data_IF_440974262275
#
_entry.id   IF_440974262275
#
_cell.length_a   1.000
_cell.length_b   1.000
_cell.length_c   1.000
_cell.angle_alpha   90.00
_cell.angle_beta   90.00
_cell.angle_gamma   90.00
#
_symmetry.space_group_name_H-M   'P 1'
#
loop_
_entity.id
_entity.type
_entity.pdbx_description
1 polymer ?
#
# COMPACT_ATOMS: atom_id res chain seq x y z
N UNK A 1 -4.78 -41.97 48.21
CA UNK A 1 -5.50 -42.88 49.33
C UNK A 1 -5.18 -42.39 50.58
N UNK A 2 -5.73 -42.58 51.22
CA UNK A 2 -5.21 -42.39 52.92
C UNK A 2 -5.02 -40.40 53.16
N UNK A 3 -5.59 -39.92 53.86
CA UNK A 3 -5.63 -39.43 54.86
C UNK A 3 -5.65 -40.51 56.13
N UNK A 4 -5.06 -40.61 57.45
CA UNK A 4 -5.11 -39.35 58.47
C UNK A 4 -4.63 -39.30 59.98
N UNK A 5 -4.69 -38.31 60.38
CA UNK A 5 -5.17 -38.62 62.17
C UNK A 5 -4.15 -39.10 63.10
N UNK A 6 -3.54 -38.03 63.84
CA UNK A 6 -4.48 -37.47 65.41
C UNK A 6 -3.62 -36.40 65.91
N UNK A 7 -4.55 -34.96 66.42
CA UNK A 7 -5.19 -35.01 67.61
C UNK A 7 -4.12 -35.10 69.14
N UNK A 8 -4.66 -33.89 69.94
CA UNK A 8 -5.29 -33.81 70.92
C UNK A 8 -4.89 -32.18 71.62
N UNK A 9 -5.64 -31.75 72.14
CA UNK A 9 -6.67 -31.12 72.85
C UNK A 9 -6.68 -30.06 73.92
N UNK A 10 -7.72 -29.51 74.29
CA UNK A 10 -7.88 -28.89 75.24
C UNK A 10 -7.44 -26.53 75.13
N UNK A 11 -8.87 -25.83 75.24
CA UNK A 11 -10.08 -26.50 76.59
C UNK A 11 -10.52 -24.51 76.31
N UNK A 12 -12.02 -24.56 76.39
CA UNK A 12 -12.39 -23.58 77.66
C UNK A 12 -12.49 -22.45 77.32
N UNK A 13 -13.52 -21.78 76.85
CA UNK A 13 -14.14 -20.52 76.96
C UNK A 13 -14.14 -18.76 76.90
N UNK A 14 -14.63 -18.52 76.64
CA UNK A 14 -15.64 -17.10 77.13
C UNK A 14 -14.79 -15.91 76.85
N UNK A 15 -15.74 -15.11 75.96
CA UNK A 15 -15.96 -13.43 76.03
C UNK A 15 -15.36 -12.56 76.58
N UNK A 16 -14.77 -11.31 75.57
CA UNK A 16 -14.71 -10.44 75.70
C UNK A 16 -14.15 -9.56 74.79
N UNK A 17 -15.05 -8.29 74.02
CA UNK A 17 -14.97 -7.40 73.39
C UNK A 17 -13.58 -6.84 73.14
N UNK A 18 -12.83 -7.05 72.03
CA UNK A 18 -11.86 -5.37 72.04
C UNK A 18 -11.56 -5.03 70.70
N UNK A 19 -12.02 -3.64 70.41
CA UNK A 19 -12.58 -2.89 68.76
C UNK A 19 -11.55 -2.71 67.86
N UNK A 20 -10.30 -3.73 68.00
CA UNK A 20 -9.11 -3.36 67.47
C UNK A 20 -8.35 -3.63 65.88
N UNK A 21 -9.35 -4.57 65.71
CA UNK A 21 -8.99 -5.24 64.16
C UNK A 21 -9.75 -4.58 63.11
N UNK A 22 -10.80 -3.57 63.54
CA UNK A 22 -11.32 -3.40 61.80
C UNK A 22 -10.61 -1.99 61.75
N UNK A 23 -9.64 -1.40 62.17
CA UNK A 23 -9.04 -0.31 61.64
C UNK A 23 -7.98 -0.67 60.44
N UNK A 24 -7.07 -1.38 60.67
CA UNK A 24 -5.88 -2.18 60.02
C UNK A 24 -6.38 -2.83 58.37
N UNK A 25 -7.78 -3.72 58.67
CA UNK A 25 -7.64 -4.03 57.26
C UNK A 25 -8.26 -2.85 56.26
N UNK A 26 -9.02 -1.82 56.80
CA UNK A 26 -8.89 -0.13 55.89
C UNK A 26 -8.23 0.32 55.31
N UNK A 27 -6.67 0.34 56.21
CA UNK A 27 -5.50 0.94 55.48
C UNK A 27 -4.61 0.30 54.38
N UNK A 28 -4.72 -1.13 54.73
CA UNK A 28 -4.30 -1.99 53.65
C UNK A 28 -4.89 -1.67 51.99
N UNK A 29 -5.98 -1.76 52.38
CA UNK A 29 -7.24 -1.74 50.95
C UNK A 29 -6.83 -0.05 49.99
N UNK A 30 -6.57 1.00 50.46
CA UNK A 30 -6.51 2.25 50.18
C UNK A 30 -5.49 2.45 49.42
N UNK A 31 -4.51 1.82 49.37
CA UNK A 31 -2.96 1.94 49.04
C UNK A 31 -2.89 1.12 47.18
N UNK A 32 -4.09 0.32 46.79
CA UNK A 32 -3.84 -0.32 45.68
C UNK A 32 -5.19 0.39 45.08
N UNK A 33 -5.54 1.56 45.43
CA UNK A 33 -5.75 2.60 44.18
C UNK A 33 -4.48 4.14 43.74
N UNK A 34 -3.95 3.00 42.87
CA UNK A 34 -2.89 3.82 42.11
C UNK A 34 -3.43 4.70 41.11
N UNK A 35 -3.36 5.65 41.13
CA UNK A 35 -4.37 6.72 40.21
C UNK A 35 -4.15 5.46 38.65
N UNK A 36 -5.23 5.45 38.35
CA UNK A 36 -5.02 5.07 37.09
C UNK A 36 -5.44 6.69 36.74
N UNK A 37 -4.38 7.08 35.96
CA UNK A 37 -4.51 8.79 35.49
C UNK A 37 -4.88 8.02 34.12
N UNK A 38 -6.09 7.74 34.22
CA UNK A 38 -6.95 8.24 32.76
C UNK A 38 -6.43 10.01 32.34
N UNK A 39 -5.54 10.02 31.98
CA UNK A 39 -5.15 10.87 31.43
C UNK A 39 -6.53 11.52 29.91
N UNK A 40 -6.91 12.22 30.45
CA UNK A 40 -8.28 12.69 29.53
C UNK A 40 -7.76 13.21 27.98
N UNK A 41 -8.14 13.10 27.03
CA UNK A 41 -7.56 13.05 25.60
C UNK A 41 -7.50 14.59 25.93
N UNK A 42 -6.41 15.54 25.84
CA UNK A 42 -6.14 16.93 25.62
C UNK A 42 -7.00 17.07 24.28
N UNK A 43 -8.22 18.28 24.60
CA UNK A 43 -9.02 18.81 23.76
C UNK A 43 -8.26 20.31 23.13
N UNK A 44 -8.05 21.16 22.05
CA UNK A 44 -7.28 22.24 22.16
C UNK A 44 -8.51 22.97 22.07
N UNK A 45 -8.48 24.36 22.89
CA UNK A 45 -9.45 24.95 22.93
C UNK A 45 -9.86 25.87 21.65
N UNK A 46 -8.81 25.96 20.48
CA UNK A 46 -8.82 26.65 19.60
C UNK A 46 -8.27 25.76 17.94
N UNK A 47 -8.55 25.91 16.78
CA UNK A 47 -7.80 25.61 15.88
C UNK A 47 -6.43 26.09 15.87
N UNK A 48 -5.91 27.01 16.66
CA UNK A 48 -5.03 28.13 16.69
C UNK A 48 -4.22 27.46 17.76
N UNK A 49 -4.45 26.25 18.26
CA UNK A 49 -3.52 25.49 19.74
C UNK A 49 -2.54 24.38 18.91
N UNK A 50 -1.17 25.25 19.25
CA UNK A 50 -0.24 24.75 18.59
C UNK A 50 0.05 23.29 19.52
N UNK A 51 -0.41 22.03 19.76
CA UNK A 51 -0.44 20.74 19.90
C UNK A 51 1.29 19.99 20.07
N UNK A 52 2.00 20.11 18.94
CA UNK A 52 3.54 19.81 19.17
C UNK A 52 3.72 21.04 18.12
N UNK A 53 5.36 21.16 18.32
CA UNK A 53 5.92 22.04 17.20
C UNK A 53 7.11 20.75 16.69
N UNK A 54 7.01 20.28 15.43
CA UNK A 54 7.90 19.84 14.90
C UNK A 54 8.92 19.96 14.93
N UNK A 55 10.31 19.23 14.73
CA UNK A 55 11.69 20.03 14.67
C UNK A 55 11.61 20.32 12.72
N UNK A 56 12.19 21.77 12.50
CA UNK A 56 12.35 22.28 11.23
C UNK A 56 12.97 20.73 10.18
N UNK A 57 12.29 20.15 9.66
CA UNK A 57 12.95 18.76 8.58
C UNK A 57 13.68 20.00 7.86
N UNK A 58 15.09 19.49 7.61
CA UNK A 58 15.97 20.15 7.40
C UNK A 58 16.22 20.22 6.25
N UNK A 59 16.01 19.67 5.21
CA UNK A 59 16.28 19.41 3.66
C UNK A 59 15.54 20.31 2.90
N UNK A 60 15.78 20.91 1.76
CA UNK A 60 15.67 21.65 0.45
C UNK A 60 14.29 21.66 0.44
N UNK A 61 13.47 20.20 -0.04
CA UNK A 61 12.42 20.06 -0.38
C UNK A 61 11.72 20.03 0.42
N UNK A 62 11.51 20.15 1.61
CA UNK A 62 10.55 20.62 2.86
C UNK A 62 10.87 21.75 2.72
N UNK A 63 11.64 22.58 2.66
CA UNK A 63 11.56 24.06 2.68
C UNK A 63 11.19 24.57 1.50
N UNK A 64 10.95 23.93 0.46
CA UNK A 64 10.37 24.42 -0.99
C UNK A 64 9.01 24.39 -0.91
N UNK A 65 8.48 23.35 -0.20
CA UNK A 65 7.52 23.02 0.17
C UNK A 65 6.37 23.56 0.70
N UNK A 66 6.89 24.17 2.05
CA UNK A 66 6.92 25.31 2.97
C UNK A 66 6.77 26.43 2.35
N UNK A 67 7.16 26.89 1.32
CA UNK A 67 7.44 28.34 1.11
C UNK A 67 5.98 27.81 -0.38
N UNK A 68 5.96 26.85 -0.70
CA UNK A 68 4.43 26.91 -1.58
C UNK A 68 3.08 27.33 -1.17
N UNK A 69 3.23 25.93 0.14
CA UNK A 69 2.23 26.51 1.14
C UNK A 69 1.88 27.85 1.41
N UNK A 70 2.43 28.39 1.93
CA UNK A 70 2.41 29.80 2.61
C UNK A 70 2.22 30.65 1.78
N UNK A 71 2.60 30.74 0.19
CA UNK A 71 2.18 31.70 -0.74
C UNK A 71 0.44 31.08 -1.27
N UNK A 72 0.86 30.10 -0.97
CA UNK A 72 -0.81 29.36 -1.36
C UNK A 72 -1.66 30.11 -0.74
N UNK A 73 -1.81 29.61 0.64
CA UNK A 73 -2.35 30.33 1.71
C UNK A 73 -2.56 31.81 1.80
N UNK A 74 -2.11 32.72 1.19
CA UNK A 74 -1.94 34.52 1.11
C UNK A 74 -2.95 34.48 -0.15
N UNK A 75 -2.91 33.47 -1.26
CA UNK A 75 -3.80 33.68 -2.50
C UNK A 75 -4.52 32.47 -2.89
N UNK A 76 -5.37 31.96 -1.68
CA UNK A 76 -6.11 30.19 -2.19
C UNK A 76 -6.79 30.02 -3.82
N UNK A 77 -6.72 31.62 -4.38
CA UNK A 77 -7.55 31.46 -5.31
C UNK A 77 -6.45 31.26 -7.11
N UNK A 78 -4.92 31.37 -6.08
CA UNK A 78 -3.95 31.49 -7.40
C UNK A 78 -4.01 30.22 -8.13
N UNK A 79 -4.45 29.59 -8.95
CA UNK A 79 -4.36 28.24 -9.91
C UNK A 79 -3.05 27.49 -10.17
N UNK A 80 -2.44 28.74 -10.82
CA UNK A 80 -0.95 28.29 -11.02
C UNK A 80 0.05 27.92 -9.70
N UNK A 81 -0.58 28.35 -8.70
CA UNK A 81 0.62 28.13 -7.68
C UNK A 81 -0.52 26.89 -6.49
N UNK A 82 -1.88 26.70 -7.13
CA UNK A 82 -2.41 25.73 -6.67
C UNK A 82 -2.27 24.38 -7.18
N UNK A 83 -1.79 24.44 -8.48
CA UNK A 83 -1.30 23.49 -9.26
C UNK A 83 0.15 22.68 -9.27
N UNK A 84 1.23 23.94 -9.25
CA UNK A 84 2.49 23.57 -8.58
C UNK A 84 2.66 22.63 -7.22
N UNK A 85 1.72 23.62 -6.07
CA UNK A 85 1.85 22.95 -5.28
C UNK A 85 1.60 21.32 -4.89
N UNK A 86 -0.05 20.99 -5.66
CA UNK A 86 -0.21 19.83 -5.33
C UNK A 86 0.70 18.86 -6.35
N UNK A 87 1.38 19.21 -7.83
CA UNK A 87 2.28 18.12 -8.18
C UNK A 87 3.18 17.55 -7.20
N UNK A 88 4.03 18.97 -7.03
CA UNK A 88 5.01 18.41 -5.42
C UNK A 88 4.68 18.06 -4.54
N UNK A 89 3.30 18.28 -4.14
CA UNK A 89 3.16 17.12 -2.82
C UNK A 89 2.66 15.59 -3.32
N UNK A 90 2.10 15.29 -4.28
CA UNK A 90 2.66 14.12 -5.64
C UNK A 90 3.47 13.49 -5.58
N UNK A 91 4.44 14.44 -6.19
CA UNK A 91 5.48 13.73 -6.49
C UNK A 91 6.59 13.26 -4.81
N UNK A 92 6.27 13.99 -4.09
CA UNK A 92 6.82 13.93 -2.41
C UNK A 92 6.09 12.59 -1.72
N UNK A 93 4.37 12.41 -1.88
CA UNK A 93 3.97 11.59 -1.77
C UNK A 93 4.09 9.88 -2.50
N UNK A 94 4.87 10.03 -3.93
CA UNK A 94 5.04 8.82 -4.49
C UNK A 94 6.75 8.27 -3.94
N UNK A 95 7.42 9.67 -3.92
CA UNK A 95 9.06 9.41 -3.18
C UNK A 95 8.71 8.95 -1.91
N UNK A 96 8.26 9.48 -1.04
CA UNK A 96 8.13 9.34 0.51
C UNK A 96 7.25 7.85 0.69
N UNK A 97 5.77 7.53 -0.52
CA UNK A 97 5.11 6.42 0.07
C UNK A 97 4.26 6.48 0.82
N UNK A 98 3.85 8.00 1.03
CA UNK A 98 3.34 8.59 2.33
C UNK A 98 2.14 9.29 1.81
N UNK A 99 0.95 8.70 2.31
CA UNK A 99 -0.57 8.57 1.95
C UNK A 99 -0.93 10.30 2.42
N UNK A 100 -0.67 10.62 3.17
CA UNK A 100 -0.74 11.85 4.13
C UNK A 100 -0.66 13.32 2.84
N UNK A 101 0.15 13.11 1.73
CA UNK A 101 0.70 14.18 1.14
C UNK A 101 -0.25 14.01 -0.07
N UNK A 102 -1.09 13.18 -0.17
CA UNK A 102 -1.87 13.40 -1.55
C UNK A 102 -3.43 14.09 -0.35
N UNK A 103 -3.89 14.08 0.73
CA UNK A 103 -5.11 15.05 1.67
C UNK A 103 -3.89 16.41 1.54
N UNK A 104 -3.05 16.97 1.58
CA UNK A 104 -2.48 18.04 1.35
C UNK A 104 -2.25 18.33 -0.14
N UNK A 105 -2.28 17.49 -1.15
CA UNK A 105 -2.02 18.14 -2.41
C UNK A 105 -4.08 18.40 -2.86
N UNK A 106 -4.54 17.67 -2.13
CA UNK A 106 -6.44 17.93 -2.46
C UNK A 106 -6.21 19.52 -1.66
N UNK A 107 -6.31 19.59 -0.60
CA UNK A 107 -6.41 20.96 0.18
C UNK A 107 -5.73 22.21 -1.07
N UNK A 108 -4.50 21.84 -1.28
CA UNK A 108 -4.06 23.08 -2.19
C UNK A 108 -5.07 23.27 -3.53
N UNK A 109 -5.90 22.42 -3.75
CA UNK A 109 -6.60 22.59 -5.23
C UNK A 109 -8.18 22.82 -4.73
N UNK A 110 -8.34 22.91 -3.68
CA UNK A 110 -10.03 22.84 -2.25
C UNK A 110 -10.78 23.63 -3.80
N UNK A 111 -10.17 25.00 -3.24
CA UNK A 111 -11.18 25.82 -4.00
C UNK A 111 -11.82 25.23 -5.65
N UNK A 112 -11.43 24.72 -6.07
CA UNK A 112 -11.75 24.08 -7.26
C UNK A 112 -12.65 22.93 -7.43
N UNK A 113 -12.08 22.22 -6.21
CA UNK A 113 -12.09 20.91 -5.87
C UNK A 113 -13.69 19.98 -6.39
N UNK A 114 -14.85 20.98 -5.47
CA UNK A 114 -16.01 20.37 -5.95
C UNK A 114 -16.86 21.51 -6.74
N UNK A 115 -15.77 22.22 -7.73
CA UNK A 115 -17.18 23.24 -8.46
C UNK A 115 -17.62 22.45 -10.04
N UNK A 116 -18.57 22.86 -10.36
CA UNK A 116 -19.49 21.89 -11.49
C UNK A 116 -18.42 21.99 -12.49
N UNK A 117 -17.45 22.66 -12.75
CA UNK A 117 -16.30 23.02 -14.01
C UNK A 117 -14.79 23.28 -13.28
N UNK A 118 -14.39 22.39 -12.87
CA UNK A 118 -12.93 22.66 -12.68
C UNK A 118 -12.39 22.77 -13.62
N UNK A 119 -10.78 23.71 -13.70
CA UNK A 119 -10.13 23.34 -14.87
C UNK A 119 -9.45 21.91 -15.14
N UNK A 120 -8.87 21.83 -15.94
CA UNK A 120 -8.74 20.66 -17.04
C UNK A 120 -7.27 20.09 -15.79
N UNK A 121 -6.60 21.12 -15.91
CA UNK A 121 -5.42 20.86 -14.66
C UNK A 121 -5.81 20.38 -13.60
N UNK A 122 -6.63 20.67 -12.73
CA UNK A 122 -7.38 20.07 -11.40
C UNK A 122 -8.00 18.84 -11.55
N UNK A 123 -8.58 18.53 -13.07
CA UNK A 123 -9.48 17.69 -13.16
C UNK A 123 -8.50 16.26 -12.80
N UNK A 124 -7.23 16.86 -13.96
CA UNK A 124 -5.81 15.41 -13.77
C UNK A 124 -5.18 15.34 -12.44
N UNK A 125 -5.11 15.98 -11.22
CA UNK A 125 -4.73 16.19 -10.66
C UNK A 125 -6.05 15.50 -9.19
N UNK A 126 -7.14 15.70 -9.42
CA UNK A 126 -8.08 15.16 -8.59
C UNK A 126 -8.19 13.89 -9.07
N UNK A 127 -8.19 13.41 -10.66
CA UNK A 127 -7.70 12.28 -10.92
C UNK A 127 -6.47 11.37 -10.17
N UNK A 128 -5.72 11.45 -10.10
CA UNK A 128 -4.80 11.24 -9.55
C UNK A 128 -4.49 10.99 -8.00
N UNK A 129 -5.20 11.44 -7.21
CA UNK A 129 -5.61 11.59 -6.10
C UNK A 129 -6.43 10.79 -5.54
N UNK A 130 -7.44 10.31 -6.64
CA UNK A 130 -8.87 9.37 -6.70
C UNK A 130 -8.45 8.37 -6.76
N UNK A 131 -7.59 8.35 -8.27
CA UNK A 131 -6.65 6.74 -8.28
C UNK A 131 -5.89 6.57 -7.00
N UNK A 132 -4.79 6.69 -6.38
CA UNK A 132 -4.68 6.69 -5.35
C UNK A 132 -5.81 6.35 -4.04
N UNK A 133 -6.29 6.59 -4.09
CA UNK A 133 -7.43 6.15 -2.94
C UNK A 133 -8.06 5.15 -3.39
N UNK A 134 -8.31 4.42 -4.18
CA UNK A 134 -8.94 3.74 -5.01
C UNK A 134 -10.35 3.98 -5.71
N UNK A 135 -10.78 5.51 -5.72
CA UNK A 135 -11.74 6.04 -6.53
C UNK A 135 -11.60 5.94 -7.46
N UNK A 136 -10.99 4.69 -8.52
CA UNK A 136 -11.40 4.51 -10.10
C UNK A 136 -12.21 5.03 -10.99
N UNK A 137 -13.84 5.32 -10.39
CA UNK A 137 -14.94 5.40 -11.13
C UNK A 137 -14.77 7.24 -11.57
N UNK A 138 -14.50 7.50 -9.98
CA UNK A 138 -14.38 8.92 -9.55
C UNK A 138 -13.10 9.60 -10.83
N UNK A 139 -12.12 8.97 -10.57
CA UNK A 139 -10.91 9.43 -11.46
C UNK A 139 -11.47 9.09 -13.02
N UNK A 140 -11.97 7.97 -13.61
CA UNK A 140 -11.86 7.89 -14.95
C UNK A 140 -13.39 8.48 -15.34
N UNK A 141 -13.74 9.32 -14.34
CA UNK A 141 -14.80 10.61 -14.84
C UNK A 141 -13.85 11.87 -14.61
N UNK A 142 -12.96 12.32 -14.12
CA UNK A 142 -12.50 13.13 -14.12
C UNK A 142 -11.07 13.13 -15.42
N UNK A 143 -10.70 12.27 -15.97
CA UNK A 143 -10.20 11.91 -16.92
C UNK A 143 -10.97 11.62 -18.00
N UNK A 144 -12.34 11.17 -18.01
CA UNK A 144 -12.82 11.33 -19.02
C UNK A 144 -13.05 12.78 -19.80
N UNK A 145 -13.31 13.89 -18.57
CA UNK A 145 -13.95 15.57 -18.95
C UNK A 145 -12.21 16.20 -19.43
N UNK A 146 -11.51 15.64 -18.68
CA UNK A 146 -10.01 16.44 -19.77
C UNK A 146 -9.65 15.69 -21.04
N UNK A 147 -9.86 14.27 -21.38
CA UNK A 147 -9.75 14.00 -22.85
C UNK A 147 -11.23 14.75 -23.58
N UNK A 148 -12.37 15.17 -23.12
CA UNK A 148 -13.02 15.58 -24.19
C UNK A 148 -12.90 17.40 -23.89
N UNK A 149 -12.29 18.39 -23.15
CA UNK A 149 -11.21 19.33 -24.00
C UNK A 149 -10.19 19.15 -24.37
N UNK A 150 -8.94 18.25 -23.87
CA UNK A 150 -7.50 18.11 -24.05
C UNK A 150 -7.45 16.40 -25.29
N UNK A 151 -8.13 16.17 -25.81
CA UNK A 151 -7.70 14.95 -26.74
C UNK A 151 -6.19 14.46 -27.02
N UNK A 152 -5.48 15.23 -26.93
CA UNK A 152 -4.03 15.29 -27.21
C UNK A 152 -3.40 15.26 -25.52
N UNK A 153 -4.08 15.41 -24.59
CA UNK A 153 -3.20 15.15 -23.15
C UNK A 153 -2.96 13.95 -23.39
N UNK A 154 -1.18 13.39 -22.90
CA UNK A 154 -1.17 12.33 -22.76
C UNK A 154 -0.94 11.50 -21.77
N UNK A 155 -0.69 12.70 -20.58
CA UNK A 155 -0.68 12.25 -19.27
C UNK A 155 -2.36 11.52 -18.85
N UNK A 156 -3.80 12.42 -19.18
CA UNK A 156 -4.99 11.75 -19.22
C UNK A 156 -5.05 10.46 -19.77
N UNK A 157 -4.48 10.06 -20.91
CA UNK A 157 -4.46 8.64 -21.56
C UNK A 157 -3.49 7.78 -21.08
N UNK A 158 -2.46 8.42 -20.26
CA UNK A 158 -1.86 7.44 -19.72
C UNK A 158 -2.17 6.89 -18.31
N UNK A 159 -2.89 8.01 -17.90
CA UNK A 159 -3.77 7.51 -16.52
C UNK A 159 -4.92 6.66 -16.92
N UNK A 160 -5.44 6.96 -17.37
CA UNK A 160 -6.93 6.21 -18.34
C UNK A 160 -6.24 4.59 -18.32
N UNK A 161 -5.61 4.37 -19.13
CA UNK A 161 -5.23 3.14 -19.25
C UNK A 161 -4.84 2.76 -18.29
N UNK A 162 -3.75 3.25 -17.14
CA UNK A 162 -3.31 2.52 -15.99
C UNK A 162 -4.43 2.18 -15.33
N UNK A 163 -5.23 3.10 -14.95
CA UNK A 163 -6.56 3.16 -13.78
C UNK A 163 -7.60 1.53 -14.66
N UNK A 164 -7.94 1.66 -16.07
CA UNK A 164 -8.79 0.50 -16.40
C UNK A 164 -7.95 -1.10 -16.66
N UNK A 165 -6.14 -0.84 -16.46
CA UNK A 165 -5.64 -1.87 -16.02
C UNK A 165 -5.40 -2.69 -14.74
N UNK A 166 -5.77 -1.49 -13.98
CA UNK A 166 -5.93 -1.92 -12.18
C UNK A 166 -7.12 -2.43 -11.91
N UNK A 167 -8.14 -2.20 -12.52
CA UNK A 167 -9.68 -2.10 -13.00
C UNK A 167 -9.95 -4.16 -13.36
N UNK A 168 -8.86 -4.37 -14.22
CA UNK A 168 -9.00 -5.60 -14.79
C UNK A 168 -9.38 -5.58 -16.32
N UNK A 169 -9.68 -4.23 -16.93
CA UNK A 169 -10.34 -4.14 -18.22
C UNK A 169 -9.16 -3.85 -19.18
N UNK A 170 -8.46 -4.62 -19.51
CA UNK A 170 -6.98 -4.81 -20.27
C UNK A 170 -7.52 -4.26 -21.55
N UNK A 171 -8.68 -4.78 -22.29
CA UNK A 171 -8.97 -4.38 -23.87
C UNK A 171 -9.18 -2.63 -24.05
N UNK A 172 -9.89 -2.32 -23.11
CA UNK A 172 -9.81 -0.68 -22.87
C UNK A 172 -8.61 -0.08 -22.54
N UNK A 173 -7.96 -0.82 -21.94
CA UNK A 173 -6.48 0.13 -21.43
C UNK A 173 -5.23 -0.34 -22.64
N UNK A 174 -5.69 -1.29 -23.53
CA UNK A 174 -4.20 -1.03 -24.80
C UNK A 174 -4.80 -0.12 -25.57
N UNK A 175 -6.27 -0.11 -25.70
CA UNK A 175 -6.77 1.12 -26.90
C UNK A 175 -6.40 2.44 -25.94
N UNK A 176 -6.68 3.34 -25.04
CA UNK A 176 -5.93 3.86 -24.14
C UNK A 176 -4.41 3.85 -24.34
N UNK A 177 -3.71 2.95 -24.36
CA UNK A 177 -1.99 2.90 -24.57
C UNK A 177 -2.11 2.88 -25.78
N UNK A 178 -2.79 3.04 -26.97
CA UNK A 178 -2.70 3.13 -28.45
C UNK A 178 -2.86 4.53 -28.83
N UNK A 179 -3.09 5.13 -28.45
CA UNK A 179 -3.35 6.82 -27.96
C UNK A 179 -1.64 7.31 -27.48
N UNK A 180 -1.17 6.84 -27.07
CA UNK A 180 0.69 7.09 -26.40
C UNK A 180 1.25 7.01 -27.76
N UNK A 181 1.11 6.88 -28.66
CA UNK A 181 1.94 6.04 -30.05
C UNK A 181 2.09 7.13 -31.01
N UNK A 182 1.33 8.77 -30.87
CA UNK A 182 1.27 9.82 -31.53
C UNK A 182 1.60 10.82 -30.11
N UNK A 183 1.62 10.95 -28.99
CA UNK A 183 1.53 11.69 -27.45
C UNK A 183 2.30 11.62 -27.02
N UNK A 184 3.31 10.54 -26.79
CA UNK A 184 4.26 10.21 -25.80
C UNK A 184 5.60 9.77 -26.84
N UNK A 185 6.91 9.38 -25.66
CA UNK A 185 7.58 8.57 -26.63
C UNK A 185 7.11 7.48 -27.32
N UNK A 186 8.35 6.99 -27.90
CA UNK A 186 8.49 5.12 -28.32
C UNK A 186 7.93 4.26 -26.91
N UNK A 187 8.79 4.60 -26.18
CA UNK A 187 9.21 3.47 -24.92
C UNK A 187 8.10 4.08 -23.78
N UNK A 188 7.74 5.08 -23.58
CA UNK A 188 6.15 5.15 -22.57
C UNK A 188 5.26 4.29 -23.50
N UNK A 189 4.64 5.00 -24.69
CA UNK A 189 4.16 3.73 -25.32
C UNK A 189 3.97 2.02 -25.77
N UNK A 190 4.72 1.64 -26.06
CA UNK A 190 5.37 0.35 -25.92
C UNK A 190 5.18 -0.07 -24.64
N UNK A 191 5.80 0.64 -23.12
CA UNK A 191 5.76 0.31 -21.78
C UNK A 191 3.98 -0.12 -21.10
N UNK A 192 3.65 1.11 -21.70
CA UNK A 192 1.99 1.17 -21.52
C UNK A 192 0.94 -0.38 -22.08
N UNK A 193 1.54 -0.35 -23.55
CA UNK A 193 0.73 -1.32 -24.52
C UNK A 193 1.24 -2.87 -23.85
N UNK A 194 2.50 -3.13 -23.51
CA UNK A 194 3.43 -4.47 -23.28
C UNK A 194 2.84 -4.68 -21.46
N UNK A 195 2.25 -3.53 -20.86
CA UNK A 195 2.08 -3.79 -19.27
C UNK A 195 0.10 -4.44 -19.81
N UNK A 196 -0.18 -3.90 -20.34
CA UNK A 196 -1.92 -4.24 -20.67
C UNK A 196 -1.83 -5.43 -21.08
N UNK A 197 -1.42 -5.80 -21.92
CA UNK A 197 -0.77 -6.60 -22.97
C UNK A 197 -0.49 -8.11 -22.40
N UNK A 198 0.49 -7.88 -21.45
CA UNK A 198 1.15 -9.39 -20.74
C UNK A 198 -0.25 -9.94 -19.88
N UNK A 199 -0.97 -8.83 -19.35
CA UNK A 199 -2.18 -9.45 -18.50
C UNK A 199 -3.83 -9.95 -19.34
N UNK A 200 -3.59 -10.10 -21.19
CA UNK A 200 -4.49 -10.37 -22.00
C UNK A 200 -4.34 -11.34 -22.84
N UNK A 201 -3.07 -12.60 -22.26
CA UNK A 201 -3.26 -13.78 -22.95
C UNK A 201 -1.78 -13.22 -24.42
N UNK A 202 -1.05 -12.22 -23.66
CA UNK A 202 -0.19 -12.33 -24.94
C UNK A 202 1.08 -12.08 -24.27
N UNK A 203 1.44 -12.41 -22.92
CA UNK A 203 2.39 -12.24 -21.79
C UNK A 203 3.90 -11.97 -23.06
N UNK A 204 4.21 -13.47 -23.49
CA UNK A 204 5.57 -13.45 -24.22
C UNK A 204 5.52 -12.78 -25.49
N UNK A 205 4.85 -11.98 -26.36
CA UNK A 205 4.51 -11.27 -27.28
C UNK A 205 4.80 -10.02 -26.71
N UNK A 206 4.18 -9.32 -25.54
CA UNK A 206 4.16 -7.91 -25.20
C UNK A 206 5.64 -8.09 -24.34
N UNK A 207 6.25 -8.77 -23.82
CA UNK A 207 7.77 -9.04 -23.37
C UNK A 207 8.68 -8.69 -24.58
N UNK A 208 8.60 -9.70 -25.81
CA UNK A 208 9.12 -9.80 -26.79
C UNK A 208 9.12 -7.81 -27.78
N UNK A 209 8.13 -7.37 -27.62
CA UNK A 209 7.92 -6.20 -28.46
C UNK A 209 8.26 -5.17 -27.79
N UNK A 210 8.67 -5.31 -25.91
CA UNK A 210 8.97 -4.24 -24.91
C UNK A 210 10.23 -4.58 -24.86
N UNK A 211 11.05 -5.40 -25.00
CA UNK A 211 12.45 -5.48 -25.03
C UNK A 211 12.82 -5.13 -26.05
N UNK A 212 12.51 -5.28 -27.09
CA UNK A 212 13.16 -4.84 -28.66
C UNK A 212 12.73 -3.34 -28.80
N UNK A 213 11.86 -2.51 -27.59
CA UNK A 213 11.94 -1.45 -27.44
C UNK A 213 13.24 -0.59 -26.88
N UNK A 214 14.37 0.42 -28.22
CA UNK A 214 15.25 0.58 -27.46
C UNK A 214 15.17 2.03 -26.34
N UNK A 215 15.91 1.45 -25.24
CA UNK A 215 15.29 2.31 -23.75
C UNK A 215 16.79 3.24 -24.00
N UNK A 216 17.53 3.06 -24.01
CA UNK A 216 19.06 3.81 -23.91
C UNK A 216 19.07 5.25 -24.01
N UNK A 217 18.34 5.67 -24.55
CA UNK A 217 18.27 6.84 -25.07
C UNK A 217 16.90 7.86 -24.46
N UNK A 218 16.15 7.07 -23.69
CA UNK A 218 15.03 7.23 -22.95
C UNK A 218 15.12 8.61 -21.17
N UNK A 219 14.31 9.43 -20.83
CA UNK A 219 14.24 9.41 -19.86
C UNK A 219 14.70 8.38 -18.36
N UNK A 220 15.40 8.91 -17.76
CA UNK A 220 15.44 7.66 -16.74
C UNK A 220 14.15 7.18 -16.12
N UNK A 221 13.17 7.59 -15.94
CA UNK A 221 11.90 7.24 -15.17
C UNK A 221 11.05 6.28 -16.53
N UNK A 222 11.13 6.99 -17.73
CA UNK A 222 10.97 6.15 -18.67
C UNK A 222 11.51 4.67 -18.61
N UNK A 223 12.76 4.61 -18.79
CA UNK A 223 13.93 3.28 -18.23
C UNK A 223 13.74 2.77 -17.12
N UNK A 224 13.48 3.26 -16.02
CA UNK A 224 12.77 2.45 -14.91
C UNK A 224 11.55 1.73 -14.87
N UNK A 225 10.75 2.51 -15.13
CA UNK A 225 9.55 1.77 -15.87
C UNK A 225 9.29 0.56 -16.83
N UNK A 226 9.96 0.91 -17.97
CA UNK A 226 10.28 -0.17 -18.75
C UNK A 226 10.91 -1.75 -18.32
N UNK A 227 11.80 -1.33 -17.55
CA UNK A 227 12.46 -1.77 -16.99
C UNK A 227 12.17 -3.08 -15.82
N UNK A 228 11.24 -2.33 -15.16
CA UNK A 228 10.27 -2.88 -13.90
C UNK A 228 9.28 -3.30 -14.92
N UNK A 229 8.63 -3.26 -15.78
CA UNK A 229 7.24 -3.99 -16.31
C UNK A 229 7.79 -5.40 -17.42
N UNK A 230 9.28 -5.03 -18.01
CA UNK A 230 9.90 -6.31 -18.61
C UNK A 230 10.04 -7.27 -17.26
N UNK A 231 10.58 -6.77 -16.44
CA UNK A 231 11.02 -7.72 -14.98
C UNK A 231 9.95 -8.54 -14.25
N UNK A 232 8.56 -8.08 -14.14
CA UNK A 232 7.16 -8.80 -13.63
C UNK A 232 6.59 -9.09 -15.04
N UNK A 233 6.93 -9.13 -16.03
CA UNK A 233 6.35 -10.19 -17.19
C UNK A 233 7.23 -11.29 -17.50
N UNK A 234 8.27 -11.34 -17.07
CA UNK A 234 9.25 -12.40 -17.34
C UNK A 234 9.40 -13.08 -15.84
N UNK A 235 8.62 -12.13 -14.91
CA UNK A 235 8.60 -13.47 -13.32
C UNK A 235 7.07 -14.11 -13.94
N UNK A 236 6.24 -13.75 -14.34
CA UNK A 236 5.06 -13.95 -14.04
C UNK A 236 4.85 -14.99 -15.58
N UNK A 237 5.70 -14.96 -16.81
CA UNK A 237 6.53 -16.40 -17.57
C UNK A 237 7.07 -17.16 -16.91
N UNK A 238 7.98 -16.98 -16.01
CA UNK A 238 8.66 -18.28 -15.17
C UNK A 238 9.60 -17.85 -15.28
N UNK A 239 10.17 -16.71 -16.20
CA UNK A 239 11.86 -16.78 -16.60
C UNK A 239 12.16 -15.76 -15.50
N UNK A 240 12.97 -16.57 -14.63
CA UNK A 240 13.25 -16.09 -13.26
C UNK A 240 14.72 -14.96 -13.70
N UNK A 241 15.76 -15.55 -14.93
CA UNK A 241 16.51 -15.20 -15.29
C UNK A 241 16.77 -14.12 -15.60
N UNK A 242 15.44 -13.64 -16.65
CA UNK A 242 15.00 -12.31 -17.42
C UNK A 242 14.64 -11.63 -16.40
N UNK A 243 13.98 -11.77 -15.37
CA UNK A 243 13.35 -11.15 -14.26
C UNK A 243 14.59 -10.14 -13.82
N UNK A 244 15.06 -11.03 -13.29
CA UNK A 244 16.40 -10.63 -12.46
C UNK A 244 17.14 -9.93 -13.48
N UNK A 245 17.82 -10.12 -14.19
CA UNK A 245 18.66 -8.86 -14.76
C UNK A 245 17.72 -7.66 -15.21
N UNK A 246 16.53 -7.75 -15.44
CA UNK A 246 15.36 -6.57 -15.97
C UNK A 246 15.57 -5.83 -14.55
N UNK A 247 14.99 -6.51 -13.64
CA UNK A 247 15.33 -5.80 -11.81
C UNK A 247 16.59 -4.95 -11.85
N UNK A 248 17.39 -5.57 -11.79
CA UNK A 248 19.14 -5.42 -11.80
C UNK A 248 19.74 -3.91 -12.66
N UNK A 249 18.56 -3.68 -14.03
CA UNK A 249 18.81 -2.87 -15.03
C UNK A 249 17.97 -1.21 -14.29
N UNK A 250 16.91 -1.99 -13.67
CA UNK A 250 16.23 -0.73 -12.89
C UNK A 250 16.85 -0.27 -11.82
N UNK A 251 17.33 -1.29 -10.90
CA UNK A 251 18.14 -0.83 -9.97
C UNK A 251 19.04 0.24 -9.96
N UNK A 252 19.90 -0.15 -11.41
CA UNK A 252 21.29 0.47 -11.70
C UNK A 252 21.07 2.08 -12.12
N UNK A 253 20.03 2.38 -12.44
CA UNK A 253 19.66 3.75 -12.92
C UNK A 253 19.90 4.45 -11.38
N UNK A 254 20.07 3.96 -10.29
CA UNK A 254 20.00 4.62 -8.77
C UNK A 254 19.05 6.11 -8.84
N UNK A 255 17.68 5.44 -9.22
CA UNK A 255 16.74 6.17 -8.48
C UNK A 255 15.57 5.35 -7.84
N UNK A 256 15.48 5.87 -6.21
CA UNK A 256 14.69 5.48 -5.70
C UNK A 256 13.36 5.24 -5.62
N UNK A 257 12.55 4.19 -6.23
CA UNK A 257 11.35 3.98 -6.25
C UNK A 257 11.01 2.80 -5.36
N UNK A 258 9.93 3.41 -4.80
CA UNK A 258 9.08 1.81 -4.26
C UNK A 258 8.40 1.03 -4.75
N UNK A 259 7.90 1.32 -6.24
CA UNK A 259 6.90 0.69 -6.69
C UNK A 259 8.20 -0.48 -7.51
N UNK A 260 9.53 -0.30 -8.01
CA UNK A 260 10.39 -1.30 -7.94
C UNK A 260 11.10 -1.64 -6.79
N UNK A 261 11.33 -1.47 -5.79
CA UNK A 261 11.86 -2.03 -4.41
C UNK A 261 10.26 -2.97 -4.02
N UNK A 262 9.47 -2.52 -4.07
CA UNK A 262 8.28 -3.53 -3.67
C UNK A 262 8.42 -4.69 -4.73
N UNK A 263 8.29 -4.36 -5.93
CA UNK A 263 8.40 -5.81 -7.01
C UNK A 263 9.47 -6.53 -6.92
N UNK A 264 10.76 -6.15 -6.34
CA UNK A 264 12.01 -6.74 -6.61
C UNK A 264 11.78 -7.97 -5.62
N UNK A 265 11.33 -6.92 -4.09
CA UNK A 265 11.53 -7.83 -3.14
C UNK A 265 10.24 -8.96 -3.48
N UNK A 266 9.21 -9.19 -3.57
CA UNK A 266 8.40 -10.10 -3.91
C UNK A 266 9.18 -10.79 -4.74
N UNK A 267 9.47 -10.59 -5.95
CA UNK A 267 10.47 -11.70 -6.64
C UNK A 267 11.25 -12.42 -6.31
N UNK A 268 12.22 -11.38 -5.07
CA UNK A 268 13.39 -12.50 -4.46
C UNK A 268 12.77 -13.15 -3.43
N UNK A 269 11.03 -12.84 -2.61
CA UNK A 269 10.46 -13.52 -1.78
C UNK A 269 10.39 -15.11 -2.74
N UNK A 270 9.88 -15.17 -3.81
CA UNK A 270 9.30 -16.27 -4.26
C UNK A 270 10.65 -17.24 -5.18
N UNK A 271 11.51 -16.18 -4.75
CA UNK A 271 13.39 -17.24 -5.72
C UNK A 271 14.11 -17.87 -3.51
N UNK A 272 12.99 -17.43 -2.81
CA UNK A 272 13.36 -18.54 -1.27
C UNK A 272 14.94 -17.36 -1.41
N UNK A 273 15.03 -16.03 -1.54
CA UNK A 273 16.10 -15.11 -1.69
C UNK A 273 15.70 -14.36 -0.20
N UNK A 274 15.17 -14.52 0.83
CA UNK A 274 15.03 -13.29 1.72
C UNK A 274 16.19 -12.71 2.59
N UNK A 275 17.21 -13.32 2.66
CA UNK A 275 18.87 -12.45 3.09
C UNK A 275 18.80 -11.11 1.98
N UNK A 276 18.74 -11.37 0.28
CA UNK A 276 18.32 -10.44 -0.42
C UNK A 276 17.83 -9.36 0.04
N UNK A 277 16.55 -9.41 0.42
CA UNK A 277 15.33 -8.97 0.76
C UNK A 277 15.63 -8.18 1.48
N UNK A 278 16.34 -8.37 2.65
CA UNK A 278 16.80 -7.71 4.06
C UNK A 278 18.11 -6.55 3.75
N UNK A 279 18.93 -7.23 2.64
CA UNK A 279 19.80 -6.02 2.04
C UNK A 279 19.28 -5.20 1.57
N UNK A 280 18.07 -5.39 0.43
CA UNK A 280 17.74 -4.44 -0.10
C UNK A 280 17.04 -3.51 0.56
N UNK A 281 16.51 -3.92 1.53
CA UNK A 281 15.03 -3.07 2.41
C UNK A 281 14.93 -2.56 3.71
N UNK A 282 16.34 -2.92 4.48
CA UNK A 282 16.61 -2.60 5.93
C UNK A 282 16.74 -1.13 6.00
N UNK A 283 17.04 -0.44 5.09
CA UNK A 283 16.74 1.22 6.01
C UNK A 283 15.79 2.23 5.56
N UNK A 284 14.57 0.94 4.39
CA UNK A 284 13.14 1.52 3.54
C UNK A 284 12.35 1.06 4.83
N UNK A 285 11.97 1.27 5.90
CA UNK A 285 11.24 0.94 6.61
C UNK A 285 9.83 2.01 6.87
N UNK A 286 9.72 3.29 6.29
CA UNK A 286 8.83 4.14 5.80
C UNK A 286 8.20 3.93 5.08
N UNK A 287 8.01 3.29 3.95
CA UNK A 287 6.96 2.51 3.67
C UNK A 287 6.12 1.39 3.66
N UNK A 288 5.26 1.44 4.12
CA UNK A 288 4.35 0.32 4.97
C UNK A 288 4.91 -0.69 4.13
N UNK A 289 4.68 -0.64 2.54
CA UNK A 289 4.47 -2.11 1.40
C UNK A 289 6.12 -2.29 1.60
N UNK A 290 7.08 -1.79 1.79
CA UNK A 290 8.25 -2.05 1.81
C UNK A 290 9.05 -2.70 3.40
N UNK A 291 8.39 -2.16 4.53
CA UNK A 291 8.36 -2.66 6.19
C UNK A 291 7.46 -4.14 5.83
N UNK A 292 6.56 -4.30 5.11
CA UNK A 292 6.01 -5.61 5.18
C UNK A 292 6.59 -6.60 4.25
N UNK A 293 7.16 -6.18 3.59
CA UNK A 293 8.26 -6.95 2.61
C UNK A 293 9.14 -7.53 3.43
N UNK A 294 9.83 -6.55 4.13
CA UNK A 294 11.41 -6.99 4.96
C UNK A 294 10.61 -7.26 6.22
N UNK A 295 9.41 -7.42 6.76
CA UNK A 295 9.17 -8.27 7.84
C UNK A 295 9.05 -9.79 7.40
N UNK A 296 8.62 -9.89 6.27
CA UNK A 296 8.28 -11.10 5.67
C UNK A 296 9.95 -11.84 5.33
N UNK A 297 10.50 -11.40 4.91
CA UNK A 297 12.09 -11.61 4.81
C UNK A 297 12.54 -12.01 6.30
N UNK A 298 12.59 -11.17 7.29
CA UNK A 298 13.00 -11.19 9.02
C UNK A 298 12.72 -12.17 9.15
N UNK A 299 11.23 -13.00 8.78
CA UNK A 299 10.63 -14.07 9.59
C UNK A 299 10.87 -15.46 8.91
N UNK A 300 11.32 -15.42 7.46
CA UNK A 300 12.07 -16.68 6.73
C UNK A 300 13.84 -16.77 7.20
N UNK A 301 14.23 -15.63 7.80
CA UNK A 301 15.54 -15.87 8.54
C UNK A 301 15.84 -15.96 9.62
N UNK A 302 14.42 -15.94 10.44
CA UNK A 302 14.63 -15.48 11.81
C UNK A 302 15.59 -14.46 12.70
N UNK A 303 14.80 -13.45 12.13
CA UNK A 303 15.87 -11.95 12.33
C UNK A 303 15.07 -11.56 13.47
N UNK A 304 16.09 -11.18 14.69
CA UNK A 304 15.69 -10.35 16.08
C UNK A 304 14.83 -9.26 15.45
N UNK A 305 15.18 -8.73 14.46
CA UNK A 305 14.21 -7.30 14.54
C UNK A 305 12.97 -6.96 14.06
N UNK A 306 12.46 -8.68 13.81
CA UNK A 306 10.62 -9.07 13.20
C UNK A 306 10.08 -8.05 14.10
N UNK A 307 10.15 -8.79 15.64
CA UNK A 307 9.60 -8.29 16.63
C UNK A 307 9.13 -7.07 16.55
N UNK A 308 10.16 -6.24 16.23
CA UNK A 308 9.85 -4.86 15.80
C UNK A 308 9.05 -4.20 15.06
N UNK A 309 9.44 -4.51 13.77
CA UNK A 309 8.52 -4.27 12.37
C UNK A 309 7.49 -5.04 12.27
N UNK A 310 7.18 -6.05 13.30
CA UNK A 310 5.53 -6.45 12.73
C UNK A 310 4.74 -5.98 13.94
N UNK A 311 5.37 -5.31 15.28
CA UNK A 311 4.44 -4.17 15.92
C UNK A 311 4.39 -2.92 15.52
N UNK A 312 5.04 -2.06 15.25
CA UNK A 312 5.08 -1.49 13.89
C UNK A 312 3.97 -1.54 12.54
N UNK A 313 4.15 -2.47 11.73
CA UNK A 313 3.18 -2.52 11.01
C UNK A 313 1.55 -2.85 11.90
N UNK A 314 1.29 -3.36 12.85
CA UNK A 314 -0.07 -3.47 13.12
C UNK A 314 -0.83 -2.24 13.88
N UNK A 315 0.68 -1.41 14.38
CA UNK A 315 0.05 0.17 14.99
C UNK A 315 -0.09 0.91 14.03
N UNK A 316 0.27 0.78 12.25
CA UNK A 316 0.19 1.62 11.47
C UNK A 316 -0.73 0.85 10.89
N UNK A 317 -1.61 -0.17 10.76
CA UNK A 317 -2.98 -1.25 10.62
C UNK A 317 -3.69 -0.32 11.37
N UNK A 318 -3.77 -0.39 12.66
CA UNK A 318 -5.15 -0.16 13.77
C UNK A 318 -5.17 1.47 13.69
N UNK A 319 -4.04 2.44 13.30
CA UNK A 319 -4.35 3.91 12.43
C UNK A 319 -4.87 4.02 11.31
N UNK A 320 -5.12 3.05 10.22
CA UNK A 320 -5.55 2.88 9.29
C UNK A 320 -7.16 2.98 9.56
N UNK A 321 -7.38 1.62 10.21
CA UNK A 321 -8.88 1.31 10.90
C UNK A 321 -9.67 2.72 11.52
N UNK A 322 -9.02 3.13 12.51
CA UNK A 322 -9.70 4.46 13.11
C UNK A 322 -9.84 5.20 12.27
N UNK A 323 -9.22 5.87 11.36
CA UNK A 323 -9.71 6.80 10.54
C UNK A 323 -10.66 6.17 9.07
N UNK A 324 -11.12 4.73 8.71
CA UNK A 324 -12.06 4.65 7.85
C UNK A 324 -11.45 4.04 6.88
N UNK A 325 -10.08 4.13 6.79
CA UNK A 325 -8.97 4.45 5.31
C UNK A 325 -9.59 2.80 5.11
N UNK A 326 -9.72 2.80 3.90
CA UNK A 326 -9.83 0.94 3.33
C UNK A 326 -8.84 1.35 1.96
N UNK A 327 -7.50 1.90 2.35
CA UNK A 327 -6.59 2.16 1.05
C UNK A 327 -5.24 0.50 0.43
N UNK A 328 -5.07 0.39 2.18
CA UNK A 328 -4.41 -0.95 2.27
C UNK A 328 -4.85 -2.58 2.52
N UNK A 329 -6.07 -2.59 2.02
CA UNK A 329 -6.57 -3.35 1.84
C UNK A 329 -5.51 -5.28 1.22
N UNK A 330 -4.78 -4.90 0.65
CA UNK A 330 -3.52 -5.61 0.47
C UNK A 330 -2.88 -6.13 1.22
N UNK A 331 -1.91 -4.94 1.96
CA UNK A 331 -1.15 -5.50 2.72
C UNK A 331 -1.82 -5.89 3.79
N UNK A 332 -2.64 -5.25 4.30
CA UNK A 332 -3.08 -5.49 5.52
C UNK A 332 -3.81 -7.50 5.88
N UNK A 333 -4.37 -7.18 4.08
CA UNK A 333 -4.56 -8.96 4.33
C UNK A 333 -3.41 -10.11 3.86
N UNK A 334 -2.35 -9.04 3.10
CA UNK A 334 -0.80 -9.96 3.04
C UNK A 334 -0.01 -9.84 4.92
N UNK A 335 -0.53 -8.95 5.50
CA UNK A 335 -0.18 -9.36 7.09
C UNK A 335 -0.73 -10.57 7.46
N UNK A 336 -1.94 -10.56 7.78
CA UNK A 336 -2.89 -11.66 8.14
C UNK A 336 -2.45 -12.91 7.75
N UNK A 337 -2.23 -13.27 6.51
CA UNK A 337 -2.04 -14.81 6.12
C UNK A 337 -0.61 -15.01 6.18
N UNK A 338 0.55 -13.75 6.20
CA UNK A 338 1.86 -14.42 6.25
C UNK A 338 2.46 -14.23 7.35
N UNK A 339 2.23 -13.46 8.02
CA UNK A 339 2.71 -12.79 8.91
C UNK A 339 2.12 -13.15 10.40
N UNK A 340 0.66 -13.15 10.71
CA UNK A 340 -0.55 -13.35 11.65
C UNK A 340 -0.15 -14.66 11.62
N UNK A 341 -0.85 -15.61 10.93
CA UNK A 341 -1.24 -16.92 10.19
C UNK A 341 -2.68 -16.38 10.86
N UNK A 342 -3.54 -16.12 10.21
CA UNK A 342 -4.77 -15.40 10.38
C UNK A 342 -5.95 -15.41 8.97
N UNK A 343 -5.60 -16.76 8.47
CA UNK A 343 -6.38 -16.88 6.94
C UNK A 343 -7.28 -16.41 6.43
N UNK A 344 -8.54 -16.84 7.45
CA UNK A 344 -9.93 -16.22 7.36
C UNK A 344 -9.62 -14.66 7.39
N UNK A 345 -9.02 -13.97 8.43
CA UNK A 345 -9.26 -12.36 7.96
C UNK A 345 -8.97 -11.71 6.60
N UNK A 346 -7.56 -12.82 6.52
CA UNK A 346 -6.82 -12.06 5.07
C UNK A 346 -8.02 -12.77 3.92
N UNK A 347 -8.44 -13.59 3.32
CA UNK A 347 -9.62 -14.18 2.69
C UNK A 347 -10.84 -12.71 2.33
N UNK A 348 -11.09 -12.85 3.88
CA UNK A 348 -12.09 -11.20 3.51
C UNK A 348 -11.68 -10.21 3.65
N UNK A 349 -10.93 -9.51 3.87
CA UNK A 349 -9.68 -8.26 3.36
C UNK A 349 -9.39 -8.54 1.57
N UNK A 350 -8.92 -9.66 1.28
CA UNK A 350 -8.38 -9.78 -0.09
C UNK A 350 -9.84 -9.67 -0.98
N UNK A 351 -10.85 -10.40 -0.93
CA UNK A 351 -12.01 -10.02 -2.07
C UNK A 351 -12.56 -8.71 -1.47
N UNK A 352 -12.83 -7.97 -0.37
CA UNK A 352 -13.08 -6.49 -0.18
C UNK A 352 -11.80 -6.02 -1.20
N UNK A 353 -10.43 -6.47 -1.26
CA UNK A 353 -9.67 -5.28 -2.43
C UNK A 353 -9.98 -5.71 -3.95
N UNK A 354 -10.40 -7.26 -3.98
CA UNK A 354 -10.77 -7.85 -5.38
C UNK A 354 -11.85 -7.10 -5.93
N UNK A 355 -12.71 -6.59 -5.12
CA UNK A 355 -13.76 -6.13 -5.65
C UNK A 355 -13.64 -4.46 -6.48
N UNK A 356 -12.26 -3.72 -5.84
CA UNK A 356 -11.84 -2.34 -6.21
C UNK A 356 -11.00 -2.30 -7.26
N UNK A 357 -9.72 -3.35 -7.17
CA UNK A 357 -8.83 -3.67 -7.82
C UNK A 357 -8.17 -5.03 -8.08
N UNK A 358 -8.02 -5.26 -9.04
CA UNK A 358 -7.64 -7.02 -9.63
C UNK A 358 -5.99 -7.06 -10.90
N UNK A 359 -5.40 -6.51 -9.79
CA UNK A 359 -4.01 -7.04 -10.25
C UNK A 359 -3.59 -8.29 -9.84
N UNK A 360 -2.46 -8.89 -10.57
CA UNK A 360 -1.79 -10.50 -10.64
C UNK A 360 -1.78 -10.68 -8.95
N UNK A 361 -1.32 -9.73 -8.22
CA UNK A 361 -0.90 -10.08 -6.39
C UNK A 361 -2.53 -10.00 -6.17
N UNK A 362 -3.42 -9.26 -6.50
CA UNK A 362 -4.60 -8.92 -5.71
C UNK A 362 -5.10 -10.94 -6.00
N UNK A 363 -4.93 -11.16 -7.10
CA UNK A 363 -5.28 -12.33 -7.39
C UNK A 363 -4.75 -13.92 -6.65
N UNK A 364 -4.07 -13.53 -6.73
CA UNK A 364 -2.49 -13.99 -5.65
C UNK A 364 -2.96 -14.41 -4.51
N UNK A 365 -2.86 -12.95 -4.05
CA UNK A 365 -3.36 -13.30 -2.90
C UNK A 365 -4.89 -13.97 -2.25
N UNK A 366 -5.93 -13.54 -2.92
CA UNK A 366 -7.14 -14.75 -2.87
C UNK A 366 -7.09 -16.25 -2.64
N UNK A 367 -6.11 -16.57 -3.72
CA UNK A 367 -5.58 -17.74 -4.00
C UNK A 367 -5.18 -18.42 -2.93
N UNK A 368 -4.20 -17.83 -2.64
CA UNK A 368 -3.43 -18.22 -1.48
C UNK A 368 -4.08 -18.08 0.18
N UNK A 369 -4.97 -17.21 0.04
CA UNK A 369 -5.96 -17.25 1.34
C UNK A 369 -6.87 -18.24 1.51
N UNK A 370 -7.70 -18.38 -0.03
CA UNK A 370 -8.63 -19.63 -0.08
C UNK A 370 -7.98 -21.44 0.04
N UNK A 371 -7.06 -21.14 -0.61
CA UNK A 371 -6.05 -22.44 -0.57
C UNK A 371 -5.88 -22.63 1.38
N UNK A 372 -5.37 -21.76 2.07
CA UNK A 372 -5.47 -21.70 3.47
C UNK A 372 -6.48 -21.73 4.45
N UNK A 373 -7.59 -22.00 3.97
CA UNK A 373 -9.04 -22.23 4.64
C UNK A 373 -9.33 -23.09 3.85
N UNK A 374 -9.10 -24.05 2.57
CA UNK A 374 -9.69 -24.99 2.26
C UNK A 374 -11.14 -24.37 1.61
N UNK A 375 -11.29 -23.27 1.03
CA UNK A 375 -12.81 -22.64 0.27
C UNK A 375 -12.25 -22.47 -0.80
N UNK A 376 -12.22 -23.59 -1.52
CA UNK A 376 -12.34 -23.33 -3.35
C UNK A 376 -13.69 -22.25 -3.88
N UNK A 377 -14.71 -22.11 -3.24
CA UNK A 377 -15.87 -21.31 -3.72
C UNK A 377 -15.31 -20.16 -3.22
N UNK A 378 -14.21 -19.73 -2.54
CA UNK A 378 -14.02 -18.29 -2.32
C UNK A 378 -12.96 -17.66 -3.38
N UNK A 379 -12.51 -18.76 -4.16
CA UNK A 379 -11.23 -18.36 -5.25
C UNK A 379 -12.22 -17.98 -6.41
N UNK A 380 -13.28 -18.73 -6.77
CA UNK A 380 -14.11 -18.48 -7.74
C UNK A 380 -14.07 -16.63 -8.72
N UNK A 381 -14.28 -16.09 -7.69
CA UNK A 381 -14.10 -14.71 -8.54
C UNK A 381 -12.74 -14.44 -9.66
N UNK A 382 -11.73 -15.18 -8.85
CA UNK A 382 -10.36 -14.63 -9.60
C UNK A 382 -10.25 -16.11 -10.59
N UNK A 383 -11.08 -17.42 -10.69
CA UNK A 383 -11.09 -18.03 -11.80
C UNK A 383 -11.36 -17.73 -12.85
N UNK A 384 -13.16 -17.51 -12.44
CA UNK A 384 -13.79 -16.32 -13.42
C UNK A 384 -12.72 -15.53 -14.17
N UNK A 385 -12.27 -14.55 -13.39
CA UNK A 385 -11.19 -13.44 -14.04
C UNK A 385 -10.34 -14.13 -15.15
N UNK A 386 -9.62 -15.22 -14.67
CA UNK A 386 -8.14 -15.32 -15.31
C UNK A 386 -8.45 -16.41 -16.57
N UNK A 387 -10.25 -16.91 -16.80
CA UNK A 387 -10.20 -17.43 -17.91
C UNK A 387 -11.17 -16.35 -18.77
N UNK A 388 -11.24 -15.52 -18.34
CA UNK A 388 -11.40 -13.87 -19.63
C UNK A 388 -10.58 -13.12 -19.72
N UNK A 389 -9.59 -12.99 -18.74
CA UNK A 389 -8.34 -12.06 -18.91
C UNK A 389 -7.42 -13.35 -20.22
N UNK A 390 -7.09 -14.30 -19.34
CA UNK A 390 -6.42 -15.20 -20.22
C UNK A 390 -4.64 -14.50 -19.63
N UNK A 391 -5.18 -14.28 -18.17
CA UNK A 391 -3.69 -13.59 -17.77
C UNK A 391 -2.41 -15.34 -17.85
N UNK A 392 -1.44 -15.10 -18.29
CA UNK A 392 -0.30 -15.89 -17.98
C UNK A 392 0.90 -15.57 -16.98
N UNK A 393 0.31 -16.55 -16.05
CA UNK A 393 0.84 -16.09 -14.69
C UNK A 393 1.73 -17.38 -14.14
N UNK A 394 2.98 -18.29 -13.91
CA UNK A 394 3.08 -19.78 -13.44
C UNK A 394 2.72 -20.15 -12.27
N UNK A 395 3.27 -18.53 -10.82
CA UNK A 395 2.66 -18.49 -9.70
C UNK A 395 0.93 -18.69 -9.13
N UNK A 396 0.12 -18.07 -10.29
CA UNK A 396 -1.05 -18.40 -9.97
C UNK A 396 -1.76 -19.38 -10.71
N UNK A 397 -1.27 -20.50 -11.74
CA UNK A 397 -1.28 -21.75 -12.02
C UNK A 397 -0.86 -22.43 -10.87
N UNK A 398 0.38 -22.55 -10.18
CA UNK A 398 0.61 -23.30 -9.04
C UNK A 398 -0.59 -23.18 -7.62
N UNK A 399 -0.97 -22.12 -7.83
CA UNK A 399 -2.04 -22.06 -6.38
C UNK A 399 -3.32 -22.90 -6.79
N UNK A 400 -3.81 -22.49 -8.46
CA UNK A 400 -4.78 -23.41 -9.01
C UNK A 400 -4.79 -24.97 -8.71
N UNK A 401 -3.61 -25.20 -9.27
CA UNK A 401 -3.17 -26.12 -8.67
C UNK A 401 -3.12 -27.39 -7.39
N UNK A 402 -3.39 -26.55 -6.08
CA UNK A 402 -3.87 -26.72 -5.24
C UNK A 402 -5.40 -26.71 -4.38
N UNK A 403 -5.91 -25.79 -5.37
CA UNK A 403 -7.54 -26.17 -4.64
C UNK A 403 -7.93 -26.69 -5.25
N UNK A 404 -7.30 -27.70 -6.20
CA UNK A 404 -8.11 -28.92 -6.41
C UNK A 404 -7.37 -30.24 -5.35
#
# INVERSE_FOLDING_TARGET
MLIPILCNSDCFSNWFLNKSRLYFLMVAGLLLFGNISLAAPYLPASADDVLERLPALANASDQELRRLQRALNSDPKNLELAIRTANRLIETARADADPRYYGYAEAAVGYWWNQPQPPSAVLMLRAVIRQHRHDFDGALADVRDVLAEEPRNAQAWLTQAVIQGVKGDYEPALNSCMMLKRLSSRLVAATCAANAASLSGKARQAYQYLKDTEANTAEVQEQLWAFTVLAEIAARLGDSGAAETHYRQALALNQRDVYLLSAYADFLLDQQRPVDVVTLLKEDTRADGLLLRLALAEQMTGAVTLAQHLDELQARMAAYRLRGDNIHQREEARINLQLLRQPKDALRLALLNWNVQREPWDARLVLEAAVAVEDTLAAKPVLDWLARSKTEDVQLQRLIERLD
#
